data_IF_508041843088
#
_entry.id   IF_508041843088
#
_cell.length_a   1.000
_cell.length_b   1.000
_cell.length_c   1.000
_cell.angle_alpha   90.00
_cell.angle_beta   90.00
_cell.angle_gamma   90.00
#
_symmetry.space_group_name_H-M   'P 1'
#
loop_
_entity.id
_entity.type
_entity.pdbx_description
1 polymer ?
#
# COMPACT_ATOMS: atom_id res chain seq x y z
N UNK A 1 -3.15 7.41 6.74
CA UNK A 1 -3.18 7.04 6.03
C UNK A 1 -4.69 6.85 5.66
N UNK A 2 -5.48 7.27 4.49
CA UNK A 2 -6.83 7.43 4.47
C UNK A 2 -7.92 6.33 4.65
N UNK A 3 -7.51 5.11 5.18
CA UNK A 3 -8.40 3.93 5.49
C UNK A 3 -9.30 3.65 4.10
N UNK A 4 -8.94 3.70 2.97
CA UNK A 4 -9.94 3.26 1.40
C UNK A 4 -9.40 1.53 1.76
N UNK A 5 -10.74 1.30 1.04
CA UNK A 5 -10.73 -0.19 0.73
C UNK A 5 -9.81 -0.30 -0.98
N UNK A 6 -9.91 -1.66 -0.96
CA UNK A 6 -9.00 -2.24 -2.24
C UNK A 6 -9.64 -1.33 -3.53
N UNK A 7 -11.31 -1.52 -3.61
CA UNK A 7 -12.00 -1.34 -4.64
C UNK A 7 -12.16 0.32 -4.77
N UNK A 8 -12.18 1.28 -4.12
CA UNK A 8 -12.23 2.43 -3.65
C UNK A 8 -10.53 2.68 -4.43
N UNK A 9 -9.53 2.43 -4.35
CA UNK A 9 -8.19 2.34 -4.79
C UNK A 9 -8.29 2.27 -6.45
N UNK A 10 -8.75 0.87 -6.48
CA UNK A 10 -8.91 0.30 -7.99
C UNK A 10 -9.72 1.76 -9.11
N UNK A 11 -10.92 1.70 -8.06
CA UNK A 11 -11.88 2.68 -8.86
C UNK A 11 -10.93 4.15 -9.31
N UNK A 12 -10.37 4.75 -8.32
CA UNK A 12 -9.75 5.84 -8.15
C UNK A 12 -7.91 6.05 -9.00
N UNK A 13 -7.62 4.60 -9.18
CA UNK A 13 -6.50 4.55 -10.13
C UNK A 13 -7.18 4.14 -11.61
N UNK A 14 -8.10 3.48 -12.15
CA UNK A 14 -8.56 3.03 -12.94
C UNK A 14 -8.08 1.47 -13.55
N UNK A 15 -8.01 0.49 -12.03
CA UNK A 15 -7.57 -0.55 -11.86
C UNK A 15 -8.22 -1.73 -11.61
N UNK A 16 -7.71 -3.00 -11.53
CA UNK A 16 -8.71 -3.90 -10.48
C UNK A 16 -8.48 -3.92 -9.60
N UNK A 17 -9.30 -4.24 -8.31
CA UNK A 17 -9.10 -4.17 -6.88
C UNK A 17 -7.46 -5.99 -6.95
N UNK A 18 -8.02 -6.52 -7.72
CA UNK A 18 -6.80 -7.54 -7.75
C UNK A 18 -5.37 -6.97 -8.16
N UNK A 19 -5.41 -6.08 -9.18
CA UNK A 19 -4.20 -4.99 -9.36
C UNK A 19 -3.38 -4.79 -8.15
N UNK A 20 -4.78 -3.77 -7.54
CA UNK A 20 -3.92 -3.10 -6.40
C UNK A 20 -3.68 -4.09 -5.35
N UNK A 21 -4.44 -5.29 -5.04
CA UNK A 21 -3.86 -6.61 -4.33
C UNK A 21 -2.46 -6.94 -4.48
N UNK A 22 -2.25 -7.11 -5.97
CA UNK A 22 -0.55 -7.46 -6.81
C UNK A 22 0.32 -6.45 -5.74
N UNK A 23 0.10 -5.20 -6.21
CA UNK A 23 1.02 -4.09 -6.02
C UNK A 23 1.47 -4.03 -4.59
N UNK A 24 0.26 -4.17 -3.59
CA UNK A 24 0.63 -4.03 -2.21
C UNK A 24 1.26 -5.25 -1.63
N UNK A 25 1.54 -6.50 -2.53
CA UNK A 25 2.23 -7.62 -1.99
C UNK A 25 3.87 -7.27 -2.57
N UNK A 26 4.28 -6.59 -3.44
CA UNK A 26 4.97 -6.08 -3.86
C UNK A 26 5.90 -5.25 -3.40
N UNK A 27 5.28 -4.35 -2.69
CA UNK A 27 5.30 -3.37 -1.82
C UNK A 27 5.82 -3.71 -0.48
N UNK A 28 4.64 -5.01 0.52
CA UNK A 28 5.36 -5.35 1.43
C UNK A 28 6.68 -6.14 1.29
N UNK A 29 7.01 -6.88 0.17
CA UNK A 29 7.75 -7.67 -0.43
C UNK A 29 9.37 -6.66 -0.39
N UNK A 30 9.18 -5.58 -0.81
CA UNK A 30 10.23 -4.62 -0.99
C UNK A 30 10.98 -3.52 0.17
N UNK A 31 9.66 -3.61 1.31
CA UNK A 31 10.29 -3.37 2.43
C UNK A 31 10.67 -4.47 3.40
N UNK A 32 10.07 -5.75 3.01
CA UNK A 32 10.48 -6.56 3.91
C UNK A 32 9.33 -6.70 5.20
N UNK A 33 8.09 -6.09 4.69
CA UNK A 33 6.83 -6.46 6.07
C UNK A 33 5.74 -7.16 5.92
N UNK A 34 4.69 -7.48 6.70
CA UNK A 34 3.51 -8.39 6.24
C UNK A 34 2.31 -7.43 6.62
N UNK A 35 2.04 -6.44 7.23
CA UNK A 35 1.19 -5.65 7.19
C UNK A 35 0.92 -4.49 6.71
N UNK A 36 0.01 -3.77 6.86
CA UNK A 36 -0.54 -2.32 6.35
C UNK A 36 0.02 -1.52 6.83
N UNK A 37 0.19 -2.12 8.70
CA UNK A 37 0.70 -0.58 9.18
C UNK A 37 2.26 -0.87 9.83
N UNK A 38 2.82 -1.86 9.40
CA UNK A 38 4.30 -1.75 8.89
C UNK A 38 4.88 -1.11 8.08
N UNK A 39 4.07 -1.68 6.75
CA UNK A 39 4.40 -1.16 5.24
C UNK A 39 4.12 0.72 5.83
N UNK A 40 3.33 1.23 6.09
CA UNK A 40 2.90 2.62 6.31
C UNK A 40 4.62 3.21 7.78
N UNK A 41 4.52 2.59 8.68
CA UNK A 41 5.42 2.86 9.41
C UNK A 41 7.17 2.84 8.97
N UNK A 42 7.59 1.85 8.09
CA UNK A 42 8.18 1.27 7.45
C UNK A 42 8.80 2.91 6.48
N UNK A 43 7.72 2.66 5.59
CA UNK A 43 8.34 3.32 4.34
C UNK A 43 8.21 5.04 5.38
N UNK A 44 7.14 5.61 6.19
CA UNK A 44 7.51 6.95 6.98
C UNK A 44 9.56 6.67 7.80
N UNK A 45 10.05 5.33 8.70
CA UNK A 45 11.22 5.77 8.57
C UNK A 45 12.50 5.81 7.53
N UNK A 46 11.81 5.26 6.79
CA UNK A 46 12.45 5.56 5.46
C UNK A 46 12.36 6.55 4.54
N UNK A 47 11.69 7.72 4.56
CA UNK A 47 11.22 8.93 4.25
C UNK A 47 10.61 9.01 3.31
N UNK A 48 9.86 7.74 2.77
CA UNK A 48 9.25 7.38 0.97
C UNK A 48 7.84 7.76 1.32
N UNK A 49 7.46 8.20 2.53
CA UNK A 49 6.08 8.49 2.98
C UNK A 49 6.06 9.79 3.94
N UNK A 50 5.40 10.83 3.66
CA UNK A 50 5.52 12.01 4.98
C UNK A 50 4.32 12.12 5.54
N UNK A 51 4.37 12.48 6.93
CA UNK A 51 2.97 13.00 7.61
C UNK A 51 2.81 14.09 7.54
#
# INVERSE_FOLDING_TARGET
AKGMSFNEIGDILGISPHTVTAHIKKIYRKLAVHSRGEAVYEATQMGLLKN
#
